data_IF_149862806390
#
_entry.id   IF_149862806390
#
_cell.length_a   1.000
_cell.length_b   1.000
_cell.length_c   1.000
_cell.angle_alpha   90.00
_cell.angle_beta   90.00
_cell.angle_gamma   90.00
#
_symmetry.space_group_name_H-M   'P 1'
#
loop_
_entity.id
_entity.type
_entity.pdbx_description
1 polymer ?
#
# COMPACT_ATOMS: atom_id res chain seq x y z
N UNK A 1 -9.90 37.86 -8.72
CA UNK A 1 -10.52 36.08 -9.25
C UNK A 1 -10.26 35.74 -10.51
N UNK A 2 -9.25 34.46 -10.48
CA UNK A 2 -9.24 33.92 -11.73
C UNK A 2 -10.67 33.45 -12.13
N UNK A 3 -11.17 33.46 -13.26
CA UNK A 3 -12.63 32.40 -13.96
C UNK A 3 -11.61 31.45 -14.43
N UNK A 4 -11.99 29.95 -13.68
CA UNK A 4 -11.53 28.78 -14.10
C UNK A 4 -12.21 28.71 -15.28
N UNK A 5 -11.22 28.10 -16.55
CA UNK A 5 -11.67 27.92 -18.07
C UNK A 5 -12.22 26.52 -18.19
N UNK A 6 -13.18 26.37 -18.73
CA UNK A 6 -13.51 25.09 -19.66
C UNK A 6 -12.16 24.40 -20.11
N UNK A 7 -12.15 22.74 -19.69
CA UNK A 7 -10.80 22.35 -20.66
C UNK A 7 -11.21 21.54 -21.89
N UNK A 8 -10.84 21.54 -22.98
CA UNK A 8 -11.16 20.55 -23.75
C UNK A 8 -11.10 19.16 -23.82
N UNK A 9 -11.86 18.40 -24.88
CA UNK A 9 -11.75 17.02 -24.38
C UNK A 9 -10.59 15.94 -24.53
N UNK A 10 -9.60 16.87 -25.70
CA UNK A 10 -8.57 16.59 -26.02
C UNK A 10 -7.51 16.76 -24.91
N UNK A 11 -7.31 18.15 -24.23
CA UNK A 11 -6.82 18.00 -23.05
C UNK A 11 -6.85 17.83 -21.75
N UNK A 12 -7.97 17.08 -21.83
CA UNK A 12 -8.36 16.31 -20.61
C UNK A 12 -7.87 15.22 -20.70
N UNK A 13 -7.64 13.79 -22.33
CA UNK A 13 -7.33 13.10 -22.21
C UNK A 13 -5.75 13.08 -22.42
N UNK A 14 -5.12 13.87 -23.07
CA UNK A 14 -3.78 14.11 -22.81
C UNK A 14 -3.30 14.44 -21.20
N UNK A 15 -4.11 15.54 -20.15
CA UNK A 15 -4.16 15.16 -18.69
C UNK A 15 -3.95 13.86 -17.84
N UNK A 16 -5.43 12.95 -18.52
CA UNK A 16 -5.69 11.55 -17.80
C UNK A 16 -4.16 11.15 -18.10
N UNK A 17 -4.31 10.34 -19.29
CA UNK A 17 -2.53 9.58 -19.67
C UNK A 17 -1.84 9.95 -19.06
N UNK A 18 -1.34 11.13 -18.87
CA UNK A 18 0.02 11.88 -18.76
C UNK A 18 0.07 11.33 -17.00
N UNK A 19 -1.04 11.32 -16.22
CA UNK A 19 -1.29 11.23 -15.21
C UNK A 19 -1.07 9.57 -14.72
N UNK A 20 -1.56 9.29 -15.61
CA UNK A 20 -1.51 7.78 -15.67
C UNK A 20 -0.10 6.93 -15.48
N UNK A 21 0.67 7.75 -16.61
CA UNK A 21 1.83 7.17 -17.10
C UNK A 21 2.88 7.73 -16.09
N UNK A 22 2.97 8.92 -15.56
CA UNK A 22 3.74 9.30 -14.41
C UNK A 22 3.65 9.21 -12.74
N UNK A 23 2.65 7.74 -12.68
CA UNK A 23 2.54 7.89 -11.24
C UNK A 23 3.69 6.75 -10.92
N UNK A 24 3.81 6.62 -9.59
CA UNK A 24 4.84 5.76 -9.07
C UNK A 24 4.45 4.14 -9.37
N UNK A 25 5.54 3.60 -9.82
CA UNK A 25 5.02 2.20 -10.02
C UNK A 25 6.58 1.38 -9.60
N UNK A 26 7.12 1.63 -8.93
CA UNK A 26 8.12 1.08 -8.15
C UNK A 26 8.65 1.89 -6.85
N UNK A 27 9.24 1.42 -5.64
CA UNK A 27 9.33 2.46 -4.54
C UNK A 27 10.43 1.51 -3.72
N UNK A 28 11.50 2.27 -3.28
CA UNK A 28 12.43 1.70 -2.93
C UNK A 28 12.25 2.10 -1.06
N UNK A 29 12.34 0.91 -0.48
CA UNK A 29 11.88 1.24 1.34
C UNK A 29 12.88 0.49 1.93
N UNK A 30 13.59 1.22 3.37
CA UNK A 30 14.69 0.70 4.05
C UNK A 30 13.44 -0.25 4.93
N UNK A 31 14.08 -1.31 5.09
CA UNK A 31 13.59 -2.62 5.69
C UNK A 31 14.53 -2.75 6.68
N UNK A 32 14.05 -2.88 8.29
CA UNK A 32 14.75 -3.48 9.10
C UNK A 32 15.29 -4.37 9.38
N UNK A 33 16.68 -4.84 9.58
CA UNK A 33 17.47 -6.21 9.16
C UNK A 33 17.52 -6.47 7.78
N UNK A 34 17.15 -5.77 6.61
CA UNK A 34 17.23 -6.41 5.37
C UNK A 34 18.02 -5.37 4.25
N UNK A 35 18.03 -4.12 4.57
CA UNK A 35 18.55 -3.26 3.81
C UNK A 35 17.13 -2.84 3.22
N UNK A 36 17.78 -1.86 1.86
CA UNK A 36 16.57 -1.31 1.13
C UNK A 36 16.29 -2.61 -0.07
N UNK A 37 14.77 -2.51 0.30
CA UNK A 37 14.36 -3.41 -0.66
C UNK A 37 13.35 -2.84 -1.82
N UNK A 38 12.98 -3.27 -3.25
CA UNK A 38 12.00 -2.67 -3.81
C UNK A 38 10.58 -3.42 -4.05
N UNK A 39 9.86 -2.55 -3.95
CA UNK A 39 8.48 -2.88 -4.23
C UNK A 39 7.80 -2.00 -5.64
N UNK A 40 7.42 -3.59 -6.43
CA UNK A 40 6.60 -2.56 -7.32
C UNK A 40 4.92 -2.42 -6.62
N UNK A 41 4.64 -1.28 -7.38
CA UNK A 41 3.29 -1.04 -6.98
C UNK A 41 2.45 -2.13 -7.53
N UNK A 42 1.36 -2.76 -6.44
CA UNK A 42 0.43 -3.42 -6.60
C UNK A 42 -0.52 -2.94 -7.50
N UNK A 43 -1.64 -4.02 -7.58
CA UNK A 43 -2.98 -3.69 -8.59
C UNK A 43 -3.71 -2.36 -7.77
N UNK A 44 -4.49 -1.70 -8.76
CA UNK A 44 -5.60 -0.90 -7.98
C UNK A 44 -6.60 -1.87 -7.10
N UNK A 45 -6.66 -2.70 -7.22
CA UNK A 45 -7.67 -4.04 -6.71
C UNK A 45 -6.98 -4.66 -5.46
N UNK A 46 -5.50 -4.51 -5.54
CA UNK A 46 -4.64 -5.29 -4.38
C UNK A 46 -4.84 -4.32 -3.59
N UNK A 47 -4.59 -2.42 -3.49
CA UNK A 47 -4.58 -1.58 -2.92
C UNK A 47 -5.72 -1.48 -2.29
N UNK A 48 -6.99 -1.32 -3.17
CA UNK A 48 -8.46 -1.23 -2.57
C UNK A 48 -8.75 -1.95 -1.36
N UNK A 49 -8.36 -3.35 -1.35
CA UNK A 49 -8.96 -4.64 -0.70
C UNK A 49 -8.10 -4.45 0.72
N UNK A 50 -6.87 -3.84 0.72
CA UNK A 50 -6.04 -3.50 1.73
C UNK A 50 -7.12 -2.77 2.02
N UNK A 51 -6.79 -2.05 2.03
CA UNK A 51 -7.67 -0.45 2.39
C UNK A 51 -9.08 -1.28 2.93
N UNK A 52 -9.51 -1.40 2.57
CA UNK A 52 -10.97 -1.89 2.47
C UNK A 52 -10.83 -2.86 4.17
N UNK A 53 -9.93 -4.16 3.97
CA UNK A 53 -9.87 -4.38 5.35
C UNK A 53 -9.19 -4.15 6.19
N UNK A 54 -8.25 -2.95 6.06
CA UNK A 54 -7.66 -2.47 7.24
C UNK A 54 -8.82 -1.34 8.03
N UNK A 55 -9.76 -0.69 6.84
CA UNK A 55 -10.91 -0.27 7.55
C UNK A 55 -11.82 -1.24 8.56
N UNK A 56 -12.47 -1.92 8.19
CA UNK A 56 -13.03 -2.78 8.55
C UNK A 56 -12.44 -3.45 9.64
N UNK A 57 -11.29 -3.97 9.82
CA UNK A 57 -10.67 -4.54 10.57
C UNK A 57 -10.91 -3.17 12.16
N UNK A 58 -11.18 -2.38 12.08
CA UNK A 58 -11.35 -0.71 12.84
C UNK A 58 -12.65 -1.06 13.38
N UNK A 59 -13.27 -1.64 14.08
CA UNK A 59 -14.56 -0.66 14.94
C UNK A 59 -14.23 -0.11 15.64
N UNK A 60 -15.19 1.41 15.42
CA UNK A 60 -15.30 2.37 16.04
C UNK A 60 -16.12 2.60 17.04
N UNK A 61 -16.40 3.12 17.78
CA UNK A 61 -17.27 3.21 19.13
C UNK A 61 -18.17 4.51 18.79
N UNK A 62 -19.41 4.61 19.56
CA UNK A 62 -20.30 5.46 19.05
C UNK A 62 -19.67 7.33 19.53
N UNK A 63 -18.64 7.45 20.27
CA UNK A 63 -17.54 8.26 20.87
C UNK A 63 -16.39 8.44 20.14
N UNK A 64 -16.14 7.77 18.44
CA UNK A 64 -15.28 7.92 17.93
C UNK A 64 -13.83 7.45 18.47
N UNK A 65 -13.66 6.38 19.40
CA UNK A 65 -13.12 5.63 20.61
C UNK A 65 -12.71 4.27 19.48
N UNK A 66 -11.58 3.89 19.73
CA UNK A 66 -11.28 2.08 19.17
C UNK A 66 -11.90 1.33 19.68
N UNK A 67 -13.30 0.54 19.67
CA UNK A 67 -13.90 -0.37 20.07
C UNK A 67 -13.63 -1.93 20.19
N UNK A 68 -13.04 -2.15 18.59
CA UNK A 68 -12.16 -3.67 18.58
C UNK A 68 -10.95 -3.09 17.10
N UNK A 69 -9.84 -4.16 17.36
CA UNK A 69 -8.77 -4.15 16.45
C UNK A 69 -8.66 -5.87 16.22
N UNK A 70 -9.20 -5.86 14.98
CA UNK A 70 -8.91 -7.42 14.23
C UNK A 70 -7.76 -7.50 13.38
N UNK A 71 -6.80 -7.40 14.55
CA UNK A 71 -4.95 -7.72 13.97
C UNK A 71 -4.83 -9.52 12.82
N UNK A 72 -6.22 -9.65 12.91
CA UNK A 72 -6.26 -11.10 11.98
C UNK A 72 -6.26 -10.47 10.77
N UNK A 73 -7.56 -9.48 10.18
CA UNK A 73 -8.01 -9.49 9.11
C UNK A 73 -6.49 -8.65 8.55
N UNK A 74 -5.92 -7.37 9.43
CA UNK A 74 -4.55 -6.99 9.21
C UNK A 74 -3.58 -7.59 8.78
N UNK A 75 -3.16 -8.66 9.48
CA UNK A 75 -2.30 -9.48 8.96
C UNK A 75 -2.30 -10.21 7.80
N UNK A 76 -3.82 -10.52 7.46
CA UNK A 76 -4.11 -11.74 5.79
C UNK A 76 -3.49 -10.02 5.19
N UNK A 77 -4.52 -9.05 4.96
CA UNK A 77 -4.55 -7.88 4.15
C UNK A 77 -3.04 -8.04 3.84
N UNK A 78 -2.21 -7.94 4.89
CA UNK A 78 -0.67 -7.06 4.90
C UNK A 78 0.35 -8.06 4.24
N UNK A 79 0.03 -9.39 4.97
CA UNK A 79 0.99 -10.69 3.91
C UNK A 79 0.92 -10.46 2.43
N UNK A 80 -0.62 -10.62 2.00
CA UNK A 80 -0.69 -10.86 0.56
C UNK A 80 -0.49 -9.39 0.00
N UNK A 81 -0.52 -8.06 0.28
CA UNK A 81 0.20 -6.56 -0.30
C UNK A 81 1.24 -7.07 -0.43
N UNK A 82 2.28 -7.35 0.23
CA UNK A 82 3.88 -7.68 0.30
C UNK A 82 3.84 -8.52 -0.05
N UNK A 83 3.59 -10.03 -0.07
CA UNK A 83 3.66 -10.65 -0.84
C UNK A 83 3.80 -10.50 -2.72
N UNK A 84 2.56 -9.75 -2.96
CA UNK A 84 2.49 -9.34 -4.50
C UNK A 84 3.46 -8.17 -5.09
N UNK A 85 4.01 -7.76 -4.15
CA UNK A 85 4.61 -6.14 -4.12
C UNK A 85 6.54 -6.41 -4.57
N UNK A 86 6.84 -7.36 -3.37
CA UNK A 86 8.56 -7.66 -3.32
C UNK A 86 8.67 -9.68 -4.47
N UNK A 87 9.43 -9.07 -5.23
CA UNK A 87 9.68 -9.98 -5.89
C UNK A 87 10.68 -11.39 -5.41
N UNK A 88 11.30 -10.66 -4.35
CA UNK A 88 12.36 -11.46 -3.85
C UNK A 88 11.60 -12.36 -3.19
N UNK A 89 10.06 -12.56 -1.87
CA UNK A 89 9.19 -12.76 -1.34
C UNK A 89 8.84 -14.38 -2.35
N UNK A 90 9.33 -14.28 -3.63
CA UNK A 90 8.73 -15.32 -4.81
C UNK A 90 9.44 -16.07 -4.70
N UNK A 91 11.12 -16.33 -3.76
CA UNK A 91 11.66 -17.32 -3.89
C UNK A 91 11.72 -18.56 -3.54
N UNK A 92 11.65 -19.61 -4.40
CA UNK A 92 11.30 -20.81 -4.23
C UNK A 92 12.66 -21.12 -2.67
N UNK A 93 13.84 -21.14 -2.45
CA UNK A 93 14.61 -20.93 -1.28
C UNK A 93 13.98 -20.60 -0.05
N UNK A 94 13.67 -19.29 -0.34
CA UNK A 94 12.89 -19.24 1.31
C UNK A 94 12.04 -19.67 1.53
N UNK A 95 10.74 -20.00 0.35
CA UNK A 95 9.72 -20.98 1.03
C UNK A 95 10.38 -22.55 1.68
N UNK A 96 11.45 -23.14 1.08
CA UNK A 96 11.71 -24.37 1.73
C UNK A 96 12.56 -23.82 2.69
N UNK A 97 13.78 -22.73 2.79
CA UNK A 97 14.31 -23.08 4.45
C UNK A 97 13.41 -22.64 5.30
N UNK A 98 12.32 -21.54 5.12
CA UNK A 98 11.58 -21.14 6.30
C UNK A 98 10.39 -21.85 7.04
N UNK A 99 10.14 -23.80 6.10
CA UNK A 99 9.58 -23.97 6.11
C UNK A 99 7.58 -23.28 5.67
N UNK A 100 7.69 -22.45 4.94
CA UNK A 100 6.39 -22.23 4.60
C UNK A 100 5.46 -23.12 4.05
N UNK A 101 4.31 -23.21 4.96
CA UNK A 101 3.13 -24.14 4.41
C UNK A 101 1.93 -23.61 2.85
N UNK A 102 2.26 -22.15 2.82
CA UNK A 102 1.97 -21.49 1.05
C UNK A 102 2.89 -19.91 1.44
N UNK A 103 2.89 -19.74 0.05
CA UNK A 103 3.67 -18.30 -0.30
C UNK A 103 3.50 -17.32 0.51
N UNK A 104 2.51 -16.90 1.30
CA UNK A 104 1.83 -15.63 2.14
C UNK A 104 2.10 -16.00 3.51
N UNK A 105 2.97 -17.09 4.12
CA UNK A 105 4.00 -17.94 5.13
C UNK A 105 4.97 -17.08 4.52
N UNK A 106 5.29 -16.44 3.83
CA UNK A 106 7.22 -15.98 4.24
C UNK A 106 7.00 -14.49 4.55
N UNK A 107 6.24 -13.44 3.83
CA UNK A 107 6.25 -12.21 4.85
C UNK A 107 6.22 -12.07 6.32
N UNK A 108 5.28 -13.12 6.72
CA UNK A 108 5.12 -13.34 8.07
C UNK A 108 6.16 -13.81 8.80
N UNK A 109 6.78 -14.85 8.00
CA UNK A 109 8.09 -15.33 8.44
C UNK A 109 9.26 -14.89 8.35
N UNK A 110 9.44 -14.14 7.23
CA UNK A 110 10.51 -12.93 6.92
C UNK A 110 10.43 -11.64 8.30
N UNK A 111 9.28 -11.25 8.12
CA UNK A 111 9.59 -9.68 8.78
C UNK A 111 8.70 -9.87 10.44
N UNK A 112 7.77 -10.77 10.70
CA UNK A 112 7.16 -11.08 11.84
C UNK A 112 5.93 -10.39 11.60
N UNK A 113 5.02 -10.59 12.36
CA UNK A 113 3.50 -9.92 12.46
C UNK A 113 3.18 -8.36 12.22
N UNK A 114 3.76 -7.97 13.39
CA UNK A 114 3.99 -6.60 13.71
C UNK A 114 4.72 -5.89 12.34
N UNK A 115 5.55 -6.49 11.69
CA UNK A 115 6.99 -6.08 10.53
C UNK A 115 6.20 -6.38 9.60
N UNK A 116 5.18 -7.29 9.31
CA UNK A 116 4.05 -7.46 8.26
C UNK A 116 3.44 -5.90 8.09
N UNK A 117 2.40 -6.05 9.50
CA UNK A 117 1.46 -5.10 9.39
C UNK A 117 2.15 -3.52 8.61
N UNK A 118 3.19 -3.11 9.49
CA UNK A 118 4.03 -2.33 9.44
C UNK A 118 4.30 -1.61 8.08
N UNK A 119 5.26 -2.84 7.51
CA UNK A 119 5.74 -2.42 6.19
C UNK A 119 4.31 -2.38 5.10
N UNK A 120 3.13 -3.40 5.18
CA UNK A 120 2.17 -3.18 4.15
C UNK A 120 1.74 -1.95 4.43
N UNK A 121 1.64 -1.02 5.49
CA UNK A 121 1.15 0.28 5.55
C UNK A 121 2.24 1.07 5.05
N UNK A 122 3.43 1.14 5.03
CA UNK A 122 4.17 1.97 4.18
C UNK A 122 4.51 1.97 2.84
N UNK A 123 4.17 0.10 2.37
CA UNK A 123 3.69 0.12 0.85
C UNK A 123 2.77 1.10 0.28
N UNK A 124 1.65 0.66 1.07
CA UNK A 124 0.10 1.74 0.50
C UNK A 124 0.31 2.91 0.54
N UNK A 125 1.13 3.62 1.48
CA UNK A 125 1.45 4.89 1.83
C UNK A 125 2.38 5.88 1.08
N UNK A 126 3.05 5.20 0.58
CA UNK A 126 3.99 4.86 -0.37
C UNK A 126 3.60 5.27 -1.79
N UNK A 127 2.75 4.48 -2.48
CA UNK A 127 1.75 4.35 -3.44
C UNK A 127 0.42 5.42 -3.59
N UNK A 128 0.02 5.31 -2.42
CA UNK A 128 -0.96 6.70 -2.58
C UNK A 128 -0.51 8.01 -3.37
N UNK A 129 -1.11 8.61 -4.23
CA UNK A 129 -0.96 9.41 -5.30
C UNK A 129 -0.74 11.16 -4.09
N UNK A 130 0.20 11.42 -3.57
CA UNK A 130 0.57 12.60 -2.78
C UNK A 130 -0.13 13.75 -3.81
N UNK A 131 -1.12 13.42 -4.37
CA UNK A 131 -2.05 15.05 -4.77
C UNK A 131 -3.28 15.21 -4.16
N UNK A 132 -2.88 15.76 -2.84
CA UNK A 132 -3.59 17.23 -2.60
C UNK A 132 -2.19 17.95 -1.79
N UNK A 133 -2.01 18.29 -3.08
CA UNK A 133 -1.50 19.95 -2.52
C UNK A 133 -2.34 20.45 -1.77
N UNK A 134 -2.65 20.48 -0.76
CA UNK A 134 -3.38 21.38 0.71
C UNK A 134 -2.31 22.52 -0.13
N UNK A 135 -2.99 23.33 -0.61
CA UNK A 135 -3.24 24.92 -0.80
C UNK A 135 -3.05 25.39 0.77
N UNK A 136 -2.00 25.27 1.53
CA UNK A 136 -2.32 26.34 2.38
C UNK A 136 -2.21 27.67 2.11
N UNK A 137 -3.45 28.12 1.97
CA UNK A 137 -3.73 30.14 1.50
C UNK A 137 -3.25 30.61 2.99
N UNK A 138 -2.24 30.60 3.83
CA UNK A 138 -2.10 31.45 4.40
C UNK A 138 -3.00 32.95 4.39
N UNK A 139 -3.74 33.08 5.16
CA UNK A 139 -4.46 34.45 5.75
C UNK A 139 -4.07 34.70 6.78
#
# INVERSE_FOLDING_TARGET
MSKAKKIALEDFIKKATDKYNKRKRVVDIEVEGFGILTFTRPSDSDLLEFKNTLANSIKMSKDESIDKLDYRQMLNASKELIYNSCEFLHSNELMQDLECGEPFDIPIKVFGIDGTIQLAQKINEAFEDSNVETVIKNS
#
